data_IF_598029504593
#
_entry.id   IF_598029504593
#
_cell.length_a   1.000
_cell.length_b   1.000
_cell.length_c   1.000
_cell.angle_alpha   90.00
_cell.angle_beta   90.00
_cell.angle_gamma   90.00
#
_symmetry.space_group_name_H-M   'P 1'
#
loop_
_entity.id
_entity.type
_entity.pdbx_description
1 polymer ?
#
# COMPACT_ATOMS: atom_id res chain seq x y z
N UNK A 1 53.63 -8.99 61.69
CA UNK A 1 53.02 -9.94 60.40
C UNK A 1 51.81 -10.07 61.06
N UNK A 2 50.43 -10.14 60.68
CA UNK A 2 50.93 -10.09 59.21
C UNK A 2 49.65 -8.40 58.31
N UNK A 3 49.99 -8.28 57.23
CA UNK A 3 49.40 -7.23 56.26
C UNK A 3 48.08 -7.83 55.86
N UNK A 4 47.62 -6.49 55.18
CA UNK A 4 46.52 -6.25 53.75
C UNK A 4 45.08 -6.92 54.50
N UNK A 5 44.12 -6.05 54.07
CA UNK A 5 43.62 -5.37 52.77
C UNK A 5 42.37 -4.57 52.74
N UNK A 6 42.39 -3.39 52.36
CA UNK A 6 40.92 -2.50 52.26
C UNK A 6 41.04 -2.61 50.56
N UNK A 7 39.82 -2.98 50.00
CA UNK A 7 39.48 -1.75 49.30
C UNK A 7 37.80 -1.24 49.48
N UNK A 8 37.71 -0.13 49.40
CA UNK A 8 37.26 1.15 48.56
C UNK A 8 35.54 0.63 47.82
N UNK A 9 34.84 1.50 48.11
CA UNK A 9 34.15 2.53 47.83
C UNK A 9 32.97 2.00 46.90
N UNK A 10 31.61 1.99 47.09
CA UNK A 10 30.77 2.44 46.48
C UNK A 10 29.66 3.97 47.20
N UNK A 11 29.82 5.01 46.89
CA UNK A 11 29.08 5.67 47.26
C UNK A 11 27.73 5.47 46.14
N UNK A 12 26.53 5.32 46.70
CA UNK A 12 25.26 4.98 45.75
C UNK A 12 24.05 6.09 46.34
N UNK A 13 24.61 7.20 46.60
CA UNK A 13 23.99 8.45 46.23
C UNK A 13 22.36 8.30 45.17
N UNK A 14 21.44 7.34 44.95
CA UNK A 14 20.49 7.53 43.99
C UNK A 14 19.10 8.25 44.97
N UNK A 15 19.15 9.49 44.83
CA UNK A 15 18.02 9.75 45.13
C UNK A 15 16.97 9.31 43.99
N UNK A 16 16.58 8.24 43.81
CA UNK A 16 15.00 7.63 43.94
C UNK A 16 14.03 8.40 44.12
N UNK A 17 13.83 9.94 43.83
CA UNK A 17 12.71 10.82 43.87
C UNK A 17 12.02 10.66 42.61
N UNK A 18 11.11 9.63 41.90
CA UNK A 18 10.60 9.81 40.62
C UNK A 18 8.86 9.20 41.45
N UNK A 19 7.85 10.40 42.13
CA UNK A 19 6.54 10.67 42.08
C UNK A 19 6.14 10.76 40.88
N UNK A 20 6.37 9.02 40.17
CA UNK A 20 4.95 9.23 38.87
C UNK A 20 4.19 8.37 39.29
N UNK A 21 3.07 9.01 39.81
CA UNK A 21 1.81 8.58 40.33
C UNK A 21 1.09 8.56 38.67
N UNK A 22 1.75 7.57 37.94
CA UNK A 22 0.70 7.31 36.54
C UNK A 22 -0.10 5.71 37.26
N UNK A 23 -0.87 6.22 37.76
CA UNK A 23 -1.95 5.09 38.20
C UNK A 23 -2.67 4.86 36.82
N UNK A 24 -2.32 4.20 36.58
CA UNK A 24 -3.17 2.58 35.56
C UNK A 24 -3.95 2.11 36.23
N UNK A 25 -4.86 1.33 35.84
CA UNK A 25 -5.69 0.77 36.94
C UNK A 25 -5.03 -0.50 37.55
N UNK A 26 -4.67 -0.30 38.63
CA UNK A 26 -4.23 -0.69 40.08
C UNK A 26 -5.08 -1.33 40.54
N UNK A 27 -6.12 -2.06 40.47
CA UNK A 27 -7.17 -2.78 40.51
C UNK A 27 -6.54 -4.44 40.86
N UNK A 28 -6.57 -4.40 42.11
CA UNK A 28 -5.94 -5.41 42.75
C UNK A 28 -6.67 -6.81 42.19
N UNK A 29 -6.51 -8.57 41.61
CA UNK A 29 -6.81 -8.91 41.31
C UNK A 29 -7.65 -9.69 42.65
N UNK A 30 -8.76 -10.02 42.93
CA UNK A 30 -9.67 -10.47 43.51
C UNK A 30 -9.89 -11.99 43.93
N UNK A 31 -8.72 -12.59 44.77
CA UNK A 31 -8.87 -13.85 44.90
C UNK A 31 -9.62 -14.24 46.27
N UNK A 32 -10.71 -14.67 45.83
CA UNK A 32 -11.65 -15.50 46.95
C UNK A 32 -11.11 -16.73 47.30
N UNK A 33 -11.14 -17.01 48.68
CA UNK A 33 -10.25 -18.00 49.43
C UNK A 33 -10.86 -19.87 48.77
N UNK A 34 -11.68 -19.50 47.94
CA UNK A 34 -12.76 -20.62 47.57
C UNK A 34 -12.78 -20.66 45.77
N UNK A 35 -11.78 -20.82 45.12
CA UNK A 35 -12.06 -21.19 44.14
C UNK A 35 -12.07 -22.56 43.48
N UNK A 36 -12.96 -22.64 42.81
CA UNK A 36 -13.45 -24.10 42.60
C UNK A 36 -12.78 -24.83 41.61
N UNK A 37 -13.01 -26.13 41.50
CA UNK A 37 -12.32 -26.59 39.99
C UNK A 37 -12.82 -26.96 38.95
N UNK A 38 -12.40 -26.77 37.90
CA UNK A 38 -13.14 -26.91 36.86
C UNK A 38 -12.92 -27.42 35.80
N UNK A 39 -13.37 -27.99 34.79
CA UNK A 39 -13.14 -28.47 33.72
C UNK A 39 -12.91 -27.70 32.28
N UNK A 40 -11.84 -27.87 31.59
CA UNK A 40 -11.41 -27.31 30.50
C UNK A 40 -12.04 -28.31 29.04
N UNK A 41 -13.17 -27.94 28.31
CA UNK A 41 -13.87 -28.68 27.44
C UNK A 41 -13.84 -28.18 25.87
N UNK A 42 -12.43 -28.72 25.36
CA UNK A 42 -12.76 -28.54 24.23
C UNK A 42 -14.02 -29.06 23.32
N UNK A 43 -14.84 -27.94 22.54
CA UNK A 43 -15.98 -28.33 21.59
C UNK A 43 -15.71 -27.89 20.16
N UNK A 44 -15.93 -28.90 19.63
CA UNK A 44 -16.45 -28.29 17.88
C UNK A 44 -16.99 -27.55 17.54
N UNK A 45 -16.52 -26.38 16.84
CA UNK A 45 -17.08 -25.60 16.32
C UNK A 45 -18.64 -25.64 15.59
N UNK A 46 -18.56 -26.58 15.07
CA UNK A 46 -19.89 -26.18 14.82
C UNK A 46 -21.24 -26.67 15.80
N UNK A 47 -20.67 -27.47 16.90
CA UNK A 47 -21.81 -27.26 18.05
C UNK A 47 -21.36 -25.75 18.86
N UNK A 48 -20.61 -25.28 18.63
CA UNK A 48 -20.57 -24.29 18.88
C UNK A 48 -21.24 -22.71 18.49
N UNK A 49 -21.12 -23.21 17.39
CA UNK A 49 -21.85 -22.20 16.20
C UNK A 49 -23.11 -22.66 16.59
N UNK A 50 -23.91 -23.65 17.15
CA UNK A 50 -25.19 -24.39 17.01
C UNK A 50 -25.74 -23.63 18.54
N UNK A 51 -25.10 -23.38 19.76
CA UNK A 51 -25.30 -22.94 21.07
C UNK A 51 -24.93 -21.64 20.94
N UNK A 52 -24.36 -21.01 20.09
CA UNK A 52 -24.40 -19.47 20.08
C UNK A 52 -25.73 -19.15 19.47
N UNK A 53 -26.31 -19.60 18.74
CA UNK A 53 -27.69 -19.36 18.06
C UNK A 53 -29.07 -19.25 19.26
N UNK A 54 -28.85 -19.86 20.01
CA UNK A 54 -29.45 -19.80 21.03
C UNK A 54 -29.60 -18.79 22.37
N UNK A 55 -30.58 -18.22 21.66
CA UNK A 55 -30.86 -16.59 22.51
C UNK A 55 -31.77 -16.65 23.70
N UNK A 56 -31.86 -17.79 24.22
CA UNK A 56 -33.25 -18.23 25.36
C UNK A 56 -31.68 -18.94 26.53
N UNK A 57 -31.96 -18.08 27.59
CA UNK A 57 -31.46 -18.78 28.72
C UNK A 57 -32.27 -19.68 28.99
N UNK A 58 -31.80 -20.50 30.02
CA UNK A 58 -31.97 -21.93 31.01
C UNK A 58 -32.65 -22.94 29.94
N UNK A 59 -32.14 -22.73 28.62
CA UNK A 59 -32.48 -24.04 27.60
C UNK A 59 -31.62 -24.91 27.41
N UNK A 60 -32.05 -25.97 27.72
CA UNK A 60 -31.40 -27.49 27.76
C UNK A 60 -30.55 -27.69 26.75
N UNK A 61 -29.13 -27.42 26.36
CA UNK A 61 -28.40 -27.55 25.14
C UNK A 61 -28.08 -29.19 25.32
N UNK A 62 -27.34 -29.99 26.42
CA UNK A 62 -26.93 -31.06 26.14
C UNK A 62 -26.94 -31.86 27.79
N UNK A 63 -26.97 -33.55 27.48
CA UNK A 63 -26.95 -34.39 29.14
C UNK A 63 -25.82 -34.15 28.75
N UNK A 64 -25.23 -34.24 30.46
CA UNK A 64 -23.45 -35.53 30.11
C UNK A 64 -23.81 -36.67 30.92
N UNK A 65 -23.43 -37.79 30.65
CA UNK A 65 -23.29 -39.01 30.88
C UNK A 65 -22.20 -39.40 31.39
N UNK A 66 -22.04 -40.10 32.76
CA UNK A 66 -20.39 -40.34 33.05
C UNK A 66 -20.99 -41.89 33.65
N UNK A 67 -20.27 -42.83 32.69
CA UNK A 67 -20.05 -44.10 32.70
C UNK A 67 -18.49 -44.35 34.01
N UNK A 68 -18.97 -44.73 34.42
CA UNK A 68 -17.52 -45.25 35.75
C UNK A 68 -17.15 -46.38 35.97
N UNK A 69 -18.11 -47.26 35.61
CA UNK A 69 -17.86 -48.52 35.53
C UNK A 69 -16.95 -49.23 34.02
N UNK A 70 -16.92 -48.36 33.54
CA UNK A 70 -15.49 -49.30 32.70
C UNK A 70 -14.20 -47.60 33.59
N UNK A 71 -13.10 -49.30 33.01
CA UNK A 71 -11.29 -48.21 33.33
C UNK A 71 -10.99 -48.19 32.20
N UNK A 72 -10.27 -46.99 31.58
CA UNK A 72 -10.76 -45.36 32.08
C UNK A 72 -12.71 -45.31 31.95
N UNK A 73 -12.62 -44.08 33.03
CA UNK A 73 -14.05 -43.70 32.66
C UNK A 73 -14.97 -43.14 31.70
N UNK A 74 -15.66 -43.74 30.87
CA UNK A 74 -15.99 -42.63 29.45
C UNK A 74 -17.25 -42.09 29.33
N UNK A 75 -16.88 -40.63 29.75
CA UNK A 75 -17.75 -39.58 29.35
C UNK A 75 -18.45 -39.54 28.27
N UNK A 76 -19.59 -39.11 28.44
CA UNK A 76 -20.48 -39.17 26.48
C UNK A 76 -21.17 -37.85 26.80
N UNK A 77 -21.71 -37.13 25.95
CA UNK A 77 -22.38 -35.49 26.13
C UNK A 77 -23.24 -35.92 24.74
N UNK A 78 -24.19 -35.72 24.87
CA UNK A 78 -25.44 -36.30 24.41
C UNK A 78 -26.24 -34.97 23.98
N UNK A 79 -25.79 -34.29 22.80
CA UNK A 79 -26.93 -33.33 22.43
C UNK A 79 -28.50 -33.04 22.55
N UNK A 80 -28.95 -32.40 22.72
CA UNK A 80 -30.48 -32.23 22.69
C UNK A 80 -30.75 -32.43 21.57
N UNK A 81 -32.25 -32.47 21.48
CA UNK A 81 -33.11 -32.94 20.11
C UNK A 81 -33.95 -31.60 19.60
N UNK A 82 -33.10 -30.64 19.63
CA UNK A 82 -33.86 -29.47 19.40
C UNK A 82 -34.24 -29.27 17.95
N UNK A 83 -35.41 -28.73 17.34
CA UNK A 83 -35.30 -28.14 16.06
C UNK A 83 -34.38 -27.36 15.44
N UNK A 84 -33.98 -26.60 16.33
CA UNK A 84 -33.10 -25.45 15.66
C UNK A 84 -31.47 -25.80 15.11
N UNK A 85 -31.27 -27.34 15.89
CA UNK A 85 -30.13 -27.53 15.40
C UNK A 85 -30.08 -28.38 13.94
N UNK A 86 -28.95 -28.20 13.26
CA UNK A 86 -28.94 -28.78 11.86
C UNK A 86 -29.42 -30.52 12.11
N UNK A 87 -29.90 -30.92 11.19
CA UNK A 87 -30.70 -32.06 11.29
C UNK A 87 -29.26 -33.54 11.73
N UNK A 88 -28.28 -33.63 11.45
CA UNK A 88 -27.23 -33.91 11.85
C UNK A 88 -26.41 -33.52 13.06
N UNK A 89 -26.75 -32.82 13.55
CA UNK A 89 -26.16 -32.57 15.41
C UNK A 89 -27.61 -32.85 16.17
N UNK A 90 -28.70 -33.19 15.44
CA UNK A 90 -29.94 -33.18 16.39
C UNK A 90 -29.20 -34.57 16.93
N UNK A 91 -29.83 -35.14 18.79
CA UNK A 91 -29.26 -36.03 19.25
C UNK A 91 -27.87 -36.76 19.06
N UNK A 92 -26.87 -35.99 18.01
CA UNK A 92 -25.52 -36.32 18.30
C UNK A 92 -25.04 -36.87 19.48
N UNK A 93 -24.67 -37.60 19.67
CA UNK A 93 -23.39 -38.06 20.86
C UNK A 93 -22.04 -37.99 20.79
N UNK A 94 -21.43 -37.42 21.62
CA UNK A 94 -19.80 -37.08 21.26
C UNK A 94 -19.39 -37.46 22.20
N UNK A 95 -18.23 -38.31 22.43
CA UNK A 95 -17.28 -39.24 23.88
C UNK A 95 -16.37 -37.73 23.81
N UNK A 96 -16.00 -37.89 25.58
CA UNK A 96 -14.88 -37.02 25.88
C UNK A 96 -13.89 -37.57 26.04
N UNK A 97 -12.56 -37.06 25.44
CA UNK A 97 -11.47 -37.63 25.31
C UNK A 97 -10.50 -36.97 26.46
N UNK A 98 -9.83 -37.23 27.60
CA UNK A 98 -9.10 -36.56 28.72
C UNK A 98 -7.79 -36.51 27.83
N UNK A 99 -7.09 -35.56 27.96
CA UNK A 99 -5.95 -35.21 27.94
C UNK A 99 -4.70 -36.08 28.62
N UNK A 100 -3.55 -36.63 27.93
CA UNK A 100 -3.12 -37.21 28.97
C UNK A 100 -1.93 -36.44 29.71
N UNK A 101 -1.70 -34.81 29.18
CA UNK A 101 -0.96 -33.91 30.16
C UNK A 101 -2.11 -33.16 31.42
N UNK A 102 -1.57 -33.16 32.17
CA UNK A 102 -2.72 -32.30 33.40
C UNK A 102 -2.37 -30.62 32.47
N UNK A 103 -3.19 -30.24 32.94
CA UNK A 103 -2.84 -28.31 32.47
C UNK A 103 -2.55 -27.95 34.38
N UNK A 104 -1.35 -27.02 33.94
CA UNK A 104 -0.81 -26.36 34.77
C UNK A 104 -0.62 -24.94 34.94
N UNK A 105 -0.71 -24.04 36.04
CA UNK A 105 -1.06 -22.97 35.63
C UNK A 105 -2.38 -22.74 34.58
N UNK A 106 -3.37 -22.76 34.83
CA UNK A 106 -4.28 -22.36 33.96
C UNK A 106 -5.56 -21.73 34.98
N UNK A 107 -5.81 -20.82 34.97
CA UNK A 107 -6.89 -20.29 36.17
C UNK A 107 -7.71 -19.48 34.97
N UNK A 108 -9.37 -19.67 35.39
CA UNK A 108 -10.53 -18.67 34.94
C UNK A 108 -10.47 -17.79 36.13
N UNK A 109 -10.33 -16.62 35.19
CA UNK A 109 -10.60 -15.24 35.18
C UNK A 109 -12.12 -14.82 34.76
N UNK A 110 -13.17 -13.91 35.52
CA UNK A 110 -14.08 -13.50 35.16
C UNK A 110 -13.77 -12.14 35.01
N UNK A 111 -14.09 -11.42 34.51
CA UNK A 111 -14.72 -9.50 34.38
C UNK A 111 -16.25 -9.29 34.63
N UNK A 112 -16.90 -8.85 35.65
CA UNK A 112 -18.17 -8.80 35.60
C UNK A 112 -18.54 -7.91 34.99
N UNK A 113 -18.24 -6.60 34.56
CA UNK A 113 -18.73 -5.37 33.73
C UNK A 113 -17.48 -4.93 33.20
N UNK A 114 -17.47 -4.71 31.88
CA UNK A 114 -16.82 -3.76 30.76
C UNK A 114 -16.80 -2.43 31.42
N UNK A 115 -17.00 -1.60 32.73
CA UNK A 115 -17.10 -0.51 33.26
C UNK A 115 -16.20 -0.36 34.64
N UNK A 116 -15.74 -1.50 35.52
CA UNK A 116 -15.15 -1.60 36.50
C UNK A 116 -14.36 -3.14 36.27
N UNK A 117 -13.63 -2.85 36.28
CA UNK A 117 -12.14 -3.81 35.72
C UNK A 117 -12.40 -4.45 37.48
N UNK A 118 -13.34 -4.72 38.14
CA UNK A 118 -12.88 -5.85 38.89
C UNK A 118 -12.51 -7.29 38.27
N UNK A 119 -11.54 -7.50 38.43
CA UNK A 119 -11.15 -8.96 37.68
C UNK A 119 -11.24 -9.77 39.09
N UNK A 120 -11.64 -10.96 39.08
CA UNK A 120 -12.06 -11.93 40.20
C UNK A 120 -11.28 -13.18 39.60
N UNK A 121 -10.36 -13.80 40.41
CA UNK A 121 -10.58 -15.68 40.19
C UNK A 121 -11.40 -16.61 40.62
N UNK A 122 -12.12 -17.04 39.71
CA UNK A 122 -13.39 -17.97 39.59
C UNK A 122 -12.63 -19.00 40.34
N UNK A 123 -11.64 -19.98 39.59
CA UNK A 123 -11.51 -21.16 39.44
C UNK A 123 -9.94 -21.98 38.76
N UNK A 124 -9.52 -23.08 39.27
CA UNK A 124 -8.45 -23.53 39.13
C UNK A 124 -8.95 -24.35 37.93
N UNK A 125 -8.09 -24.94 36.56
CA UNK A 125 -8.45 -25.51 35.75
C UNK A 125 -7.78 -27.16 36.11
N UNK A 126 -8.61 -27.91 36.74
CA UNK A 126 -8.37 -29.44 37.27
C UNK A 126 -7.87 -30.45 35.91
N UNK A 127 -8.96 -30.62 34.94
CA UNK A 127 -8.56 -31.42 33.78
C UNK A 127 -9.30 -30.87 32.72
N UNK A 128 -8.51 -31.42 31.70
CA UNK A 128 -8.85 -30.77 29.47
C UNK A 128 -9.27 -31.85 29.45
N UNK A 129 -10.70 -31.89 28.70
CA UNK A 129 -11.17 -32.78 27.94
C UNK A 129 -11.56 -32.17 26.52
N UNK A 130 -11.54 -33.12 25.66
CA UNK A 130 -11.86 -32.82 24.20
C UNK A 130 -12.92 -33.03 23.74
N UNK A 131 -14.00 -33.02 23.01
CA UNK A 131 -15.10 -33.55 22.53
C UNK A 131 -14.70 -33.89 20.95
N UNK A 132 -14.70 -35.39 21.04
CA UNK A 132 -14.36 -36.27 20.17
C UNK A 132 -16.14 -36.93 19.55
N UNK A 133 -16.79 -36.46 18.65
CA UNK A 133 -17.69 -36.87 17.51
C UNK A 133 -17.76 -38.34 17.46
N UNK A 134 -18.52 -38.84 18.68
CA UNK A 134 -18.23 -40.52 17.99
C UNK A 134 -18.64 -40.73 16.29
N UNK A 135 -17.81 -41.64 15.79
CA UNK A 135 -17.92 -41.67 14.50
C UNK A 135 -19.31 -42.42 13.93
N UNK A 136 -20.03 -41.58 13.63
CA UNK A 136 -21.38 -42.07 13.30
C UNK A 136 -21.31 -41.83 11.57
N UNK A 137 -21.94 -42.37 10.72
CA UNK A 137 -22.08 -42.11 9.12
C UNK A 137 -22.31 -40.80 9.11
N UNK A 138 -22.94 -40.14 10.07
CA UNK A 138 -23.97 -38.54 9.31
C UNK A 138 -23.05 -37.79 9.71
N UNK A 139 -21.70 -37.78 10.70
CA UNK A 139 -21.27 -37.19 11.55
C UNK A 139 -20.27 -36.99 10.48
N UNK A 140 -19.73 -37.75 9.69
CA UNK A 140 -18.22 -38.48 8.73
C UNK A 140 -18.97 -37.97 7.24
N UNK A 141 -19.91 -37.75 6.77
CA UNK A 141 -20.61 -37.08 6.06
C UNK A 141 -20.43 -35.36 6.00
N UNK A 142 -20.72 -34.96 7.03
CA UNK A 142 -20.69 -33.41 7.56
C UNK A 142 -19.34 -33.11 7.47
N UNK A 143 -18.26 -33.78 8.09
CA UNK A 143 -16.97 -33.28 8.48
C UNK A 143 -16.40 -33.37 6.56
N UNK A 144 -16.27 -34.41 5.63
CA UNK A 144 -16.06 -34.24 4.44
C UNK A 144 -17.14 -33.43 3.43
N UNK A 145 -18.06 -32.87 3.99
CA UNK A 145 -18.66 -31.82 2.74
C UNK A 145 -17.96 -30.71 3.49
N UNK A 146 -17.78 -30.13 4.86
CA UNK A 146 -17.07 -29.14 5.24
C UNK A 146 -15.71 -29.26 4.76
N UNK A 147 -14.89 -30.00 4.67
CA UNK A 147 -13.81 -30.28 3.95
C UNK A 147 -13.82 -29.54 2.80
N UNK A 148 -14.84 -30.51 2.20
CA UNK A 148 -14.83 -29.97 0.43
C UNK A 148 -14.82 -28.86 0.11
N UNK A 149 -16.08 -28.19 1.07
CA UNK A 149 -16.31 -27.00 0.73
C UNK A 149 -14.99 -25.99 1.35
N UNK A 150 -14.51 -25.98 2.80
CA UNK A 150 -13.03 -25.09 3.18
C UNK A 150 -12.31 -25.08 2.15
N UNK A 151 -12.19 -26.29 1.28
CA UNK A 151 -11.05 -26.80 0.15
C UNK A 151 -11.56 -26.68 -1.23
N UNK A 152 -12.61 -25.87 -1.36
CA UNK A 152 -13.02 -25.17 -2.88
C UNK A 152 -12.22 -24.25 -2.60
N UNK A 153 -11.33 -23.93 -4.07
CA UNK A 153 -10.43 -22.67 -4.10
C UNK A 153 -11.29 -21.39 -4.12
N UNK A 154 -11.46 -20.24 -3.40
CA UNK A 154 -12.00 -18.69 -3.78
C UNK A 154 -11.59 -18.05 -4.63
N UNK A 155 -10.68 -18.61 -5.28
CA UNK A 155 -9.80 -18.02 -6.74
C UNK A 155 -9.80 -19.12 -7.29
N UNK A 156 -10.72 -18.74 -8.77
CA UNK A 156 -10.21 -19.95 -9.86
C UNK A 156 -9.80 -19.11 -11.13
N UNK A 157 -9.08 -19.69 -11.73
CA UNK A 157 -8.61 -18.89 -12.86
C UNK A 157 -9.30 -19.28 -13.76
N UNK A 158 -10.35 -17.81 -14.52
CA UNK A 158 -11.18 -18.09 -15.70
C UNK A 158 -10.61 -18.59 -16.76
N UNK A 159 -10.77 -19.73 -17.36
CA UNK A 159 -10.40 -19.62 -19.08
C UNK A 159 -11.44 -18.87 -19.28
N UNK A 160 -10.80 -18.14 -20.02
CA UNK A 160 -12.04 -17.19 -21.04
C UNK A 160 -11.90 -17.96 -22.48
N UNK A 161 -13.03 -18.11 -22.83
CA UNK A 161 -13.16 -18.65 -24.06
C UNK A 161 -13.02 -17.89 -25.35
N UNK A 162 -12.44 -18.48 -26.44
CA UNK A 162 -11.36 -17.92 -27.49
C UNK A 162 -12.52 -17.60 -28.56
N UNK A 163 -14.03 -17.93 -28.35
CA UNK A 163 -15.17 -18.01 -29.42
C UNK A 163 -15.43 -16.43 -29.06
N UNK A 164 -15.33 -15.65 -27.98
CA UNK A 164 -15.41 -14.02 -27.84
C UNK A 164 -15.04 -13.65 -28.86
N UNK A 165 -15.55 -12.87 -30.04
CA UNK A 165 -14.68 -12.33 -31.01
C UNK A 165 -14.41 -10.62 -30.35
N UNK A 166 -14.75 -10.28 -29.17
CA UNK A 166 -14.58 -9.35 -28.56
C UNK A 166 -13.05 -9.01 -27.48
N UNK A 167 -12.19 -10.23 -27.07
CA UNK A 167 -11.78 -10.19 -26.26
C UNK A 167 -10.46 -10.24 -27.44
N UNK A 168 -10.71 -10.88 -28.36
CA UNK A 168 -9.64 -10.91 -29.44
C UNK A 168 -8.90 -9.71 -30.11
N UNK A 169 -10.24 -8.53 -30.03
CA UNK A 169 -9.46 -7.27 -30.40
C UNK A 169 -9.24 -6.53 -29.20
N UNK A 170 -9.40 -7.05 -27.83
CA UNK A 170 -8.38 -6.59 -26.57
C UNK A 170 -7.38 -6.74 -26.86
N UNK A 171 -6.54 -7.87 -27.18
CA UNK A 171 -4.97 -8.97 -27.49
C UNK A 171 -4.74 -7.78 -27.65
N UNK A 172 -5.21 -7.93 -29.64
CA UNK A 172 -4.60 -7.38 -30.95
C UNK A 172 -4.43 -5.99 -30.99
N UNK A 173 -4.72 -4.83 -29.78
CA UNK A 173 -4.22 -3.96 -29.50
C UNK A 173 -5.15 -2.97 -30.53
N UNK A 174 -5.99 -3.38 -31.76
CA UNK A 174 -6.91 -2.82 -32.20
C UNK A 174 -8.55 -2.35 -31.74
N UNK A 175 -8.67 -3.16 -30.48
CA UNK A 175 -9.94 -2.66 -29.63
C UNK A 175 -9.87 -2.10 -28.57
N UNK A 176 -9.29 -1.34 -28.12
CA UNK A 176 -10.14 -0.37 -27.13
C UNK A 176 -9.07 0.69 -26.97
N UNK A 177 -8.83 1.59 -27.89
CA UNK A 177 -8.11 2.68 -28.02
C UNK A 177 -8.93 4.03 -27.23
N UNK A 178 -10.15 4.06 -27.30
CA UNK A 178 -11.20 5.11 -26.44
C UNK A 178 -10.54 4.81 -25.09
N UNK A 179 -9.91 3.66 -24.22
CA UNK A 179 -9.93 3.69 -22.96
C UNK A 179 -8.54 4.18 -22.38
N UNK A 180 -7.47 4.53 -23.25
CA UNK A 180 -6.70 5.17 -22.96
C UNK A 180 -6.32 6.64 -22.80
N UNK A 181 -7.33 7.33 -23.50
CA UNK A 181 -7.47 8.80 -23.10
C UNK A 181 -7.38 9.84 -21.95
N UNK A 182 -7.55 8.94 -20.96
CA UNK A 182 -7.24 9.65 -19.63
C UNK A 182 -5.84 9.17 -19.09
N UNK A 183 -4.87 8.63 -19.55
CA UNK A 183 -3.72 7.99 -19.27
C UNK A 183 -2.18 9.15 -19.31
N UNK A 184 -2.46 9.67 -20.69
CA UNK A 184 -1.79 10.73 -21.05
C UNK A 184 -2.50 11.81 -21.99
N UNK A 185 -2.94 12.82 -21.50
CA UNK A 185 -3.88 14.13 -22.39
C UNK A 185 -2.48 14.71 -22.55
N UNK A 186 -2.24 14.29 -23.85
CA UNK A 186 -1.50 15.06 -25.39
C UNK A 186 -2.06 16.73 -24.60
N UNK A 187 -1.24 17.81 -24.36
CA UNK A 187 -1.93 19.39 -24.50
C UNK A 187 -2.18 19.14 -26.11
N UNK A 188 -3.45 19.84 -26.84
CA UNK A 188 -3.67 19.87 -28.44
C UNK A 188 -2.70 21.02 -28.71
N UNK A 189 -1.69 20.41 -29.30
CA UNK A 189 -1.33 21.19 -30.14
C UNK A 189 -1.87 22.08 -31.13
N UNK A 190 -1.47 23.33 -30.38
CA UNK A 190 -1.91 24.86 -31.59
C UNK A 190 -1.89 24.75 -33.15
N UNK A 191 -3.01 25.31 -33.40
CA UNK A 191 -2.78 24.56 -35.27
C UNK A 191 -2.23 25.80 -35.87
N UNK A 192 -0.76 24.94 -36.36
CA UNK A 192 0.41 25.15 -36.79
C UNK A 192 -0.23 26.37 -37.94
N UNK A 193 -1.07 26.55 -38.68
CA UNK A 193 -1.58 27.68 -39.34
C UNK A 193 -1.92 29.11 -38.89
N UNK A 194 -2.05 29.28 -37.77
CA UNK A 194 -2.41 30.11 -37.47
C UNK A 194 -1.35 31.51 -37.37
N UNK A 195 -0.08 30.46 -36.87
CA UNK A 195 1.44 31.28 -36.75
C UNK A 195 2.08 31.77 -38.35
N UNK A 196 1.87 31.33 -39.02
CA UNK A 196 2.12 31.44 -40.26
C UNK A 196 1.66 32.44 -41.24
N UNK A 197 0.40 32.53 -40.93
CA UNK A 197 -0.90 33.43 -41.48
C UNK A 197 -0.65 34.99 -40.85
N UNK A 198 -0.09 35.43 -40.03
CA UNK A 198 0.72 36.13 -39.57
C UNK A 198 1.10 37.81 -40.92
N UNK A 199 0.26 38.41 -41.30
CA UNK A 199 1.27 39.51 -42.03
C UNK A 199 2.17 40.17 -41.59
N UNK A 200 3.55 40.36 -42.49
CA UNK A 200 4.72 40.81 -42.17
C UNK A 200 4.53 42.23 -41.84
N UNK A 201 4.70 42.88 -40.93
CA UNK A 201 5.03 44.00 -40.28
C UNK A 201 6.26 44.25 -41.08
N UNK A 202 6.47 46.02 -41.06
CA UNK A 202 7.39 46.43 -41.91
C UNK A 202 8.53 46.36 -41.15
N UNK A 203 9.88 46.14 -41.48
CA UNK A 203 11.14 45.70 -41.07
C UNK A 203 11.51 46.91 -40.09
N UNK A 204 11.26 48.07 -40.03
CA UNK A 204 11.42 49.29 -39.60
C UNK A 204 10.50 48.87 -38.10
N UNK A 205 9.62 48.40 -38.08
CA UNK A 205 8.80 48.36 -36.91
C UNK A 205 8.86 47.64 -36.28
N UNK A 206 9.29 46.56 -36.69
CA UNK A 206 9.73 45.30 -36.36
C UNK A 206 10.83 45.10 -35.22
N UNK A 207 11.97 45.93 -35.90
CA UNK A 207 13.46 46.55 -35.28
C UNK A 207 13.19 47.48 -33.78
N UNK A 208 11.89 48.58 -34.03
CA UNK A 208 11.93 48.89 -32.55
C UNK A 208 10.96 48.12 -31.74
N UNK A 209 10.24 47.42 -32.14
CA UNK A 209 9.81 45.79 -30.96
C UNK A 209 11.21 45.35 -30.32
N UNK A 210 12.22 44.74 -31.49
CA UNK A 210 12.93 43.80 -30.66
C UNK A 210 14.05 44.64 -30.25
N UNK A 211 14.23 45.67 -30.35
CA UNK A 211 14.75 47.04 -29.74
C UNK A 211 14.30 47.37 -28.04
N UNK A 212 13.40 47.39 -27.89
CA UNK A 212 12.26 47.42 -26.67
C UNK A 212 12.44 45.78 -25.89
N UNK A 213 11.82 44.66 -26.44
CA UNK A 213 12.57 43.56 -25.76
C UNK A 213 13.91 43.32 -25.26
N UNK A 214 14.81 43.80 -25.72
CA UNK A 214 16.37 43.50 -25.72
C UNK A 214 16.62 44.39 -24.52
N UNK A 215 16.12 45.70 -24.33
CA UNK A 215 15.82 46.82 -23.21
C UNK A 215 15.88 45.99 -21.90
N UNK A 216 14.90 45.09 -22.08
CA UNK A 216 13.97 44.14 -20.98
C UNK A 216 15.14 43.26 -20.68
N UNK A 217 15.49 42.69 -20.91
CA UNK A 217 16.57 40.84 -20.96
C UNK A 217 17.04 41.14 -22.31
N UNK A 218 18.60 40.49 -21.74
CA UNK A 218 19.78 40.89 -23.06
C UNK A 218 20.10 39.37 -23.96
N UNK A 219 19.25 38.37 -23.25
CA UNK A 219 18.62 37.29 -24.23
C UNK A 219 17.58 36.83 -24.39
N UNK A 220 17.15 36.92 -25.36
CA UNK A 220 16.32 36.04 -25.58
C UNK A 220 15.90 34.74 -25.98
N UNK A 221 15.00 33.91 -26.11
CA UNK A 221 14.72 32.07 -27.09
C UNK A 221 13.85 32.66 -28.37
N UNK A 222 14.27 32.16 -29.46
CA UNK A 222 13.39 32.53 -30.70
C UNK A 222 11.84 31.99 -30.72
N UNK A 223 11.62 31.73 -29.88
CA UNK A 223 9.68 30.39 -29.29
C UNK A 223 9.35 31.92 -28.52
N UNK A 224 9.88 32.47 -27.85
CA UNK A 224 9.53 33.95 -26.67
C UNK A 224 9.32 34.92 -27.72
N UNK A 225 10.45 35.14 -28.78
CA UNK A 225 10.49 36.68 -29.68
C UNK A 225 9.15 36.13 -30.33
N UNK A 226 8.51 34.44 -31.41
CA UNK A 226 7.43 34.62 -32.17
C UNK A 226 6.40 34.84 -31.69
N UNK A 227 6.64 34.55 -30.59
CA UNK A 227 5.26 34.52 -29.47
C UNK A 227 4.76 36.39 -29.10
N UNK A 228 5.54 37.10 -28.57
CA UNK A 228 5.30 38.09 -28.66
C UNK A 228 5.59 39.57 -30.04
N UNK A 229 6.29 39.02 -30.91
CA UNK A 229 6.09 40.11 -32.17
C UNK A 229 4.87 39.24 -33.18
N UNK A 230 4.65 37.78 -32.64
CA UNK A 230 3.66 36.89 -33.50
C UNK A 230 4.09 36.90 -35.08
N UNK A 231 5.43 37.36 -35.81
CA UNK A 231 5.80 37.18 -37.00
C UNK A 231 6.01 35.33 -37.04
N UNK A 232 6.12 35.33 -38.56
CA UNK A 232 6.78 33.87 -39.06
C UNK A 232 8.40 33.80 -38.57
N UNK A 233 8.60 32.65 -38.47
CA UNK A 233 10.04 32.15 -37.81
C UNK A 233 10.93 32.57 -39.11
N UNK A 234 10.72 32.84 -39.99
CA UNK A 234 11.92 32.86 -41.49
C UNK A 234 12.00 34.60 -41.28
N UNK A 235 11.14 35.18 -41.47
CA UNK A 235 11.41 36.63 -41.30
C UNK A 235 11.48 37.34 -39.96
N UNK A 236 11.42 36.33 -39.05
CA UNK A 236 12.12 37.15 -37.58
C UNK A 236 13.78 36.61 -37.73
N UNK A 237 13.89 35.34 -38.14
CA UNK A 237 15.29 34.91 -37.87
C UNK A 237 16.03 35.60 -39.20
N UNK A 238 15.93 35.93 -40.55
CA UNK A 238 16.63 37.02 -41.03
C UNK A 238 16.76 38.27 -40.88
N UNK A 239 15.43 39.08 -39.97
CA UNK A 239 15.87 40.11 -39.41
C UNK A 239 16.70 40.23 -38.08
N UNK A 240 17.04 39.10 -37.60
CA UNK A 240 17.46 38.84 -35.77
C UNK A 240 18.91 38.62 -36.51
N UNK A 241 19.59 38.16 -37.53
CA UNK A 241 20.90 37.53 -38.08
C UNK A 241 21.28 38.91 -38.15
N UNK A 242 20.80 39.91 -38.66
CA UNK A 242 21.45 41.27 -39.17
C UNK A 242 21.94 42.36 -37.67
N UNK A 243 21.26 42.14 -36.97
CA UNK A 243 21.20 43.02 -35.13
C UNK A 243 21.72 42.24 -34.14
N UNK A 244 21.60 40.49 -34.14
CA UNK A 244 21.80 40.00 -33.23
C UNK A 244 22.89 38.42 -33.34
N UNK A 245 23.25 37.97 -32.69
CA UNK A 245 24.37 37.25 -32.22
C UNK A 245 23.43 35.89 -31.66
N UNK A 246 23.11 34.28 -32.42
CA UNK A 246 22.99 33.13 -31.65
C UNK A 246 23.97 32.46 -31.21
N UNK A 247 23.79 32.44 -29.84
CA UNK A 247 24.38 31.48 -28.60
C UNK A 247 24.52 30.38 -28.80
N UNK A 248 25.31 29.22 -29.45
CA UNK A 248 24.60 27.96 -29.94
C UNK A 248 25.13 26.87 -28.96
N UNK A 249 26.33 27.59 -27.76
CA UNK A 249 26.39 27.09 -26.98
C UNK A 249 27.04 27.43 -25.44
N UNK A 250 26.58 26.74 -24.37
CA UNK A 250 27.01 27.32 -22.78
C UNK A 250 25.31 27.23 -22.27
N UNK A 251 25.60 27.68 -21.20
CA UNK A 251 24.13 28.10 -20.27
C UNK A 251 22.79 28.83 -20.82
N UNK A 252 22.85 29.41 -21.90
CA UNK A 252 22.18 30.63 -22.97
C UNK A 252 21.94 30.04 -24.23
N UNK A 253 22.04 28.38 -24.31
CA UNK A 253 22.16 27.77 -25.53
C UNK A 253 20.59 28.21 -26.42
N UNK A 254 20.52 28.81 -27.90
CA UNK A 254 19.21 28.62 -28.71
C UNK A 254 18.77 30.00 -28.30
N UNK A 255 19.29 31.47 -27.63
CA UNK A 255 19.28 32.07 -27.22
C UNK A 255 19.72 33.87 -28.10
N UNK A 256 19.17 34.66 -28.44
CA UNK A 256 20.04 35.44 -29.37
C UNK A 256 19.92 36.75 -28.45
N UNK A 257 20.84 37.52 -28.52
CA UNK A 257 21.82 38.71 -27.77
C UNK A 257 21.96 39.64 -28.90
N UNK A 258 21.65 40.89 -28.76
CA UNK A 258 22.26 41.87 -29.35
C UNK A 258 23.65 41.94 -29.86
N UNK A 259 23.87 42.47 -30.79
CA UNK A 259 25.67 42.67 -31.36
C UNK A 259 26.40 43.63 -30.63
N UNK A 260 27.27 43.67 -30.45
CA UNK A 260 27.96 44.80 -29.35
C UNK A 260 27.84 46.15 -30.60
N UNK A 261 28.06 46.03 -31.83
CA UNK A 261 27.83 47.56 -32.32
C UNK A 261 26.30 48.30 -31.99
N UNK A 262 25.19 47.30 -32.47
CA UNK A 262 23.76 47.87 -31.61
C UNK A 262 23.91 48.22 -30.33
N UNK A 263 24.24 47.18 -29.65
CA UNK A 263 24.29 47.37 -28.16
C UNK A 263 25.13 48.83 -27.22
N UNK A 264 26.17 49.01 -28.34
CA UNK A 264 26.64 50.52 -27.63
C UNK A 264 25.42 51.86 -28.22
N UNK A 265 25.43 51.47 -29.49
CA UNK A 265 24.03 53.05 -30.21
C UNK A 265 22.85 52.85 -28.95
N UNK A 266 22.12 51.99 -28.69
CA UNK A 266 20.84 51.83 -28.38
C UNK A 266 20.90 51.48 -26.65
N UNK A 267 22.21 50.92 -26.17
CA UNK A 267 22.29 51.54 -24.71
C UNK A 267 21.79 50.63 -23.88
N UNK A 268 22.08 49.15 -23.88
CA UNK A 268 22.27 48.40 -23.45
C UNK A 268 23.45 48.49 -22.47
N UNK A 269 23.30 47.89 -20.77
CA UNK A 269 24.61 47.92 -20.10
C UNK A 269 25.30 46.60 -20.38
N UNK A 270 27.08 47.02 -20.00
CA UNK A 270 27.67 46.32 -20.58
C UNK A 270 27.85 45.16 -19.59
N UNK A 271 27.85 44.10 -19.70
CA UNK A 271 27.97 42.50 -19.21
C UNK A 271 29.65 42.49 -18.46
N UNK A 272 29.49 42.40 -17.26
CA UNK A 272 30.33 42.06 -16.32
C UNK A 272 31.34 40.63 -16.69
N UNK A 273 32.52 40.89 -17.30
CA UNK A 273 33.49 39.74 -17.48
C UNK A 273 34.14 39.27 -15.95
N UNK A 274 33.60 38.11 -15.82
CA UNK A 274 34.58 37.60 -14.82
C UNK A 274 35.35 36.14 -15.28
N UNK A 275 36.10 36.05 -16.06
CA UNK A 275 37.44 34.98 -16.19
C UNK A 275 37.28 34.16 -14.73
N UNK A 276 37.20 33.31 -14.26
CA UNK A 276 38.28 32.22 -13.74
C UNK A 276 37.59 30.95 -13.81
N UNK A 277 37.98 30.23 -14.95
CA UNK A 277 39.80 29.25 -14.27
C UNK A 277 39.28 28.23 -13.46
N UNK A 278 38.38 27.00 -14.13
CA UNK A 278 39.52 25.64 -13.24
C UNK A 278 39.05 24.26 -13.99
N UNK A 279 40.22 23.65 -14.56
CA UNK A 279 40.11 22.69 -15.37
C UNK A 279 39.41 21.47 -14.84
N UNK A 280 38.97 20.49 -15.76
CA UNK A 280 39.53 18.84 -16.22
C UNK A 280 38.36 18.31 -15.70
N UNK A 281 37.75 16.89 -15.85
CA UNK A 281 38.39 16.37 -16.68
C UNK A 281 37.30 15.47 -17.54
N UNK A 282 37.70 14.94 -19.02
CA UNK A 282 37.27 13.62 -19.89
C UNK A 282 35.84 13.20 -19.56
N UNK A 283 35.30 12.58 -20.77
CA UNK A 283 35.75 11.70 -21.32
C UNK A 283 34.36 11.67 -22.86
N UNK A 284 34.93 12.20 -23.98
CA UNK A 284 34.77 10.73 -25.32
C UNK A 284 34.02 11.03 -25.84
N UNK A 285 33.40 11.27 -27.22
CA UNK A 285 33.19 10.85 -28.46
C UNK A 285 32.71 9.36 -28.62
N UNK A 286 31.36 9.29 -29.16
CA UNK A 286 31.06 8.35 -30.33
C UNK A 286 29.60 8.66 -30.60
N UNK A 287 28.79 9.62 -31.30
CA UNK A 287 28.39 9.18 -32.53
C UNK A 287 27.82 8.29 -33.11
N UNK A 288 26.61 8.16 -33.61
CA UNK A 288 25.98 7.35 -34.30
C UNK A 288 25.00 8.19 -34.57
N UNK A 289 24.83 9.21 -35.97
CA UNK A 289 23.45 9.54 -37.11
C UNK A 289 23.10 8.55 -37.36
N UNK A 290 21.69 8.46 -37.49
CA UNK A 290 20.74 7.91 -38.27
C UNK A 290 19.51 8.60 -38.69
N UNK A 291 19.65 9.67 -39.79
CA UNK A 291 18.65 10.43 -40.52
C UNK A 291 18.52 9.60 -41.94
N UNK A 292 17.22 8.63 -41.55
CA UNK A 292 16.88 8.72 -43.38
C UNK A 292 15.46 8.36 -43.32
N UNK A 293 14.55 9.49 -44.16
CA UNK A 293 13.69 9.74 -44.82
C UNK A 293 12.76 8.46 -45.58
N UNK A 294 11.38 8.61 -45.70
CA UNK A 294 10.79 8.54 -46.67
C UNK A 294 10.64 7.26 -47.68
N UNK A 295 9.77 6.76 -47.67
CA UNK A 295 9.22 6.26 -49.40
C UNK A 295 9.70 4.86 -49.74
N UNK A 296 9.55 3.77 -50.45
CA UNK A 296 8.17 3.82 -50.88
C UNK A 296 6.71 2.46 -51.29
N UNK A 297 6.38 2.16 -51.56
CA UNK A 297 5.06 0.98 -52.18
C UNK A 297 5.97 0.26 -53.32
N UNK A 298 5.83 -0.89 -52.63
CA UNK A 298 5.98 -2.25 -53.65
C UNK A 298 5.01 -3.54 -53.53
N UNK A 299 3.92 -3.58 -54.78
CA UNK A 299 2.87 -4.63 -54.61
C UNK A 299 3.68 -5.90 -54.96
N UNK A 300 2.77 -7.00 -54.77
CA UNK A 300 2.91 -8.45 -55.49
C UNK A 300 4.02 -9.17 -54.54
N UNK A 301 3.62 -10.83 -54.15
CA UNK A 301 2.77 -11.80 -54.48
C UNK A 301 1.91 -12.61 -53.54
#
# INVERSE_FOLDING_TARGET
MDYDDAPRGRDSDLDSNSDSDDDGPNEDLMIHDNSGTVWLVKVPRTVMEAWMKIDKDGEHLATLRVYQEMEPPVIQLLLANDPNLQENLRGAVFTLASTAVRPKNMFVVSETTPTQSDMQLEADIGEQWHIQPALTQKWTKNIHERNREANVPKRQLIQIDDGSAQIKKIASGAGHLGNFSNMVKQKPKAPAGQFERAARIPKNELLDMLFKLFLVQSHWSMKVLRERTKQPLDYLKETLEEIAILHKSGPHTNTWSLQASYAQQFGAPPETNVASTSASNMVESDEDEDDDEDMDEVAAM
#
